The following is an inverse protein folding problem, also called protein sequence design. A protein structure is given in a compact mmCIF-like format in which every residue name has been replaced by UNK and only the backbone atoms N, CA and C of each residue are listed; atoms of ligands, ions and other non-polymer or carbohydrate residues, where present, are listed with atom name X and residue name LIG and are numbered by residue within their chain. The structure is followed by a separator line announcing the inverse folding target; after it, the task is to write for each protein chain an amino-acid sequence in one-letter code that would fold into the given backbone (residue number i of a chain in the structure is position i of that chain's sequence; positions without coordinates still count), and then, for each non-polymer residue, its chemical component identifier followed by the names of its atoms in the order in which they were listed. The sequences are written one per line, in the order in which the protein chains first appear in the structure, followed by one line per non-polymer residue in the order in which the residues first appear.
data_IF_743344216589
#
_entry.id   IF_743344216589
#
_cell.length_a   1.000
_cell.length_b   1.000
_cell.length_c   1.000
_cell.angle_alpha   90.00
_cell.angle_beta   90.00
_cell.angle_gamma   90.00
#
_symmetry.space_group_name_H-M   'P 1'
#
loop_
_entity.id
_entity.type
_entity.pdbx_description
1 polymer ?
#
# COMPACT_ATOMS: atom_id res chain seq x y z
N UNK A 1 23.26 -11.73 7.20
CA UNK A 1 22.48 -10.74 6.30
C UNK A 1 22.72 -10.75 4.86
N UNK A 2 21.69 -11.52 3.55
CA UNK A 2 22.45 -11.03 2.26
C UNK A 2 23.01 -9.76 1.96
N UNK A 3 23.84 -10.20 1.45
CA UNK A 3 25.23 -8.96 1.04
C UNK A 3 24.54 -7.89 -0.09
N UNK A 4 23.44 -8.79 -1.42
CA UNK A 4 23.03 -8.53 -2.24
C UNK A 4 21.67 -7.45 -1.37
N UNK A 5 21.63 -6.25 -2.39
CA UNK A 5 20.62 -5.24 -2.32
C UNK A 5 19.01 -6.04 -2.79
N UNK A 6 18.17 -6.36 -2.15
CA UNK A 6 17.17 -6.69 -2.20
C UNK A 6 16.24 -5.71 -3.53
N UNK A 7 15.08 -6.56 -4.06
CA UNK A 7 14.15 -5.29 -4.53
C UNK A 7 12.85 -5.15 -4.08
N UNK A 8 12.84 -3.32 -4.70
CA UNK A 8 11.59 -2.67 -4.26
C UNK A 8 10.38 -3.50 -4.99
N UNK A 9 9.26 -2.58 -5.24
CA UNK A 9 8.18 -3.33 -5.37
C UNK A 9 8.16 -3.74 -6.97
N UNK A 10 8.47 -2.39 -7.16
CA UNK A 10 8.38 -2.81 -9.04
C UNK A 10 9.74 -3.50 -9.81
N UNK A 11 10.62 -3.69 -9.06
CA UNK A 11 11.81 -4.97 -9.43
C UNK A 11 11.47 -5.83 -8.88
N UNK A 12 10.66 -5.91 -7.73
CA UNK A 12 9.88 -7.55 -7.47
C UNK A 12 9.20 -8.12 -8.52
N UNK A 13 8.24 -6.96 -9.49
CA UNK A 13 6.99 -7.44 -9.82
C UNK A 13 8.17 -7.77 -11.38
N UNK A 14 8.99 -6.70 -11.68
CA UNK A 14 9.88 -6.76 -12.57
C UNK A 14 10.54 -8.59 -12.82
N UNK A 15 10.55 -9.17 -11.79
CA UNK A 15 11.59 -9.75 -11.08
C UNK A 15 10.62 -11.80 -11.51
N UNK A 16 9.61 -11.21 -10.86
CA UNK A 16 8.47 -12.41 -10.78
C UNK A 16 8.68 -12.56 -12.71
N UNK A 17 7.67 -11.16 -12.99
CA UNK A 17 7.69 -11.50 -14.62
C UNK A 17 8.68 -12.23 -15.51
N UNK A 18 9.85 -12.16 -14.65
CA UNK A 18 11.25 -13.06 -15.40
C UNK A 18 11.10 -14.51 -15.04
N UNK A 19 10.33 -14.86 -14.08
CA UNK A 19 10.56 -16.25 -13.19
C UNK A 19 11.82 -15.90 -12.31
N UNK A 20 12.40 -14.90 -11.88
CA UNK A 20 13.41 -15.07 -10.83
C UNK A 20 12.90 -15.23 -9.32
N UNK A 21 11.44 -15.25 -9.22
CA UNK A 21 10.83 -15.18 -7.85
C UNK A 21 10.49 -17.01 -7.67
N UNK A 22 11.13 -17.33 -7.14
CA UNK A 22 10.75 -18.90 -6.22
C UNK A 22 9.88 -18.83 -4.87
N UNK A 23 9.27 -18.01 -4.27
CA UNK A 23 8.52 -18.07 -3.39
C UNK A 23 8.02 -16.59 -3.09
N UNK A 24 7.14 -16.14 -2.76
CA UNK A 24 6.71 -15.18 -2.66
C UNK A 24 5.69 -15.16 -1.25
N UNK A 25 6.53 -14.61 0.07
CA UNK A 25 5.61 -14.61 1.07
C UNK A 25 5.00 -13.18 1.10
N UNK A 26 3.38 -13.22 1.57
CA UNK A 26 2.74 -12.04 2.26
C UNK A 26 1.79 -12.18 3.43
N UNK A 27 2.36 -11.24 4.14
CA UNK A 27 2.05 -11.26 5.49
C UNK A 27 0.50 -10.12 5.93
N UNK A 28 -0.18 -10.09 5.59
CA UNK A 28 -1.90 -9.29 5.60
C UNK A 28 -1.30 -8.45 4.25
N UNK A 29 -1.75 -7.82 3.86
CA UNK A 29 -1.67 -6.77 2.74
C UNK A 29 -3.04 -7.21 1.65
N UNK A 30 -3.10 -6.39 0.61
CA UNK A 30 -3.27 -6.51 -0.68
C UNK A 30 -2.80 -5.95 -1.99
N UNK A 31 -1.79 -6.80 -2.20
CA UNK A 31 -0.43 -6.17 -3.07
C UNK A 31 -1.03 -6.36 -4.94
N UNK A 32 -2.03 -7.25 -5.33
CA UNK A 32 -3.28 -7.09 -6.34
C UNK A 32 -3.81 -5.49 -6.30
N UNK A 33 -4.03 -5.28 -5.53
CA UNK A 33 -5.12 -4.37 -5.92
C UNK A 33 -4.50 -3.27 -4.99
N UNK A 34 -3.23 -3.09 -4.08
CA UNK A 34 -2.77 -2.13 -4.14
C UNK A 34 -1.62 -1.47 -4.89
N UNK A 35 -1.33 -2.42 -5.90
CA UNK A 35 -0.15 -2.13 -6.98
C UNK A 35 -0.77 -1.72 -8.11
N UNK A 36 0.10 -0.45 -8.86
CA UNK A 36 -0.06 0.20 -9.88
C UNK A 36 0.18 -1.43 -10.81
N UNK A 37 -0.48 -1.27 -12.57
CA UNK A 37 -0.57 -2.04 -13.61
C UNK A 37 -1.21 -3.48 -12.92
N UNK A 38 -2.29 -3.23 -12.53
CA UNK A 38 -2.78 -4.50 -11.71
C UNK A 38 -2.67 -6.06 -12.76
N UNK A 39 -3.00 -5.97 -14.01
CA UNK A 39 -2.62 -7.23 -15.25
C UNK A 39 -1.45 -7.55 -14.98
N UNK A 40 -0.59 -6.65 -14.64
CA UNK A 40 0.75 -7.42 -15.07
C UNK A 40 1.08 -7.70 -13.42
N UNK A 41 0.71 -7.20 -12.43
CA UNK A 41 0.91 -7.85 -11.10
C UNK A 41 0.45 -8.97 -11.29
N UNK A 42 -0.64 -9.29 -11.90
CA UNK A 42 -1.12 -10.43 -11.78
C UNK A 42 -0.45 -11.75 -12.34
N UNK A 43 -0.34 -11.54 -13.46
CA UNK A 43 0.81 -11.84 -14.90
C UNK A 43 2.19 -12.27 -13.72
N UNK A 44 2.64 -11.74 -13.30
CA UNK A 44 3.98 -12.06 -12.03
C UNK A 44 3.46 -12.66 -11.11
N UNK A 45 2.79 -12.52 -10.18
CA UNK A 45 2.18 -13.47 -8.90
C UNK A 45 2.01 -14.79 -10.08
N UNK A 46 1.28 -14.86 -10.83
CA UNK A 46 1.43 -16.68 -11.55
C UNK A 46 2.45 -17.12 -12.22
N UNK A 47 3.47 -16.27 -12.23
CA UNK A 47 4.93 -16.48 -12.77
C UNK A 47 5.36 -17.38 -11.40
N UNK A 48 5.58 -17.07 -10.30
CA UNK A 48 5.80 -17.34 -9.03
C UNK A 48 5.60 -19.09 -8.92
N UNK A 49 6.49 -19.81 -8.13
CA UNK A 49 6.12 -21.11 -7.70
C UNK A 49 5.82 -21.10 -6.59
N UNK A 50 5.77 -20.44 -5.91
CA UNK A 50 4.70 -20.97 -4.39
C UNK A 50 4.44 -19.57 -4.02
N UNK A 51 3.10 -18.93 -3.48
CA UNK A 51 2.78 -18.00 -2.86
C UNK A 51 2.29 -18.11 -1.34
N UNK A 52 2.74 -17.77 -0.34
CA UNK A 52 2.16 -17.79 1.08
C UNK A 52 1.74 -16.51 1.68
N UNK A 53 0.04 -16.80 1.92
CA UNK A 53 -0.55 -15.87 2.05
C UNK A 53 -0.72 -15.81 3.56
N UNK A 54 -0.68 -14.91 4.42
CA UNK A 54 -0.74 -15.30 5.48
C UNK A 54 -1.76 -13.74 6.10
N UNK A 55 -3.11 -13.85 6.85
CA UNK A 55 -3.95 -12.84 6.47
C UNK A 55 -5.20 -13.37 7.47
N UNK A 56 -5.98 -12.38 7.63
CA UNK A 56 -7.46 -12.17 8.44
C UNK A 56 -8.48 -12.09 7.96
N UNK A 57 -8.74 -12.08 6.65
CA UNK A 57 -9.41 -11.86 6.08
C UNK A 57 -9.08 -11.83 4.16
N UNK A 58 -10.09 -13.25 3.61
CA UNK A 58 -9.57 -13.12 2.19
C UNK A 58 -9.96 -11.74 1.58
N UNK A 59 -8.45 -11.49 0.41
CA UNK A 59 -8.74 -10.51 -0.57
C UNK A 59 -8.63 -10.76 -1.97
N UNK A 60 -8.67 -9.86 -2.73
CA UNK A 60 -8.21 -10.37 -4.48
C UNK A 60 -7.47 -10.96 -4.92
N UNK A 61 -5.84 -10.46 -3.85
CA UNK A 61 -4.46 -11.27 -3.62
C UNK A 61 -4.64 -12.68 -3.56
N UNK A 62 -5.77 -13.20 -2.89
CA UNK A 62 -6.07 -15.16 -2.69
C UNK A 62 -6.21 -15.24 -3.70
N UNK A 63 -7.12 -14.69 -4.81
CA UNK A 63 -7.76 -15.13 -6.49
C UNK A 63 -6.42 -15.28 -7.30
N UNK A 64 -5.48 -14.51 -7.07
CA UNK A 64 -4.44 -14.69 -7.87
C UNK A 64 -2.80 -15.39 -7.18
N UNK A 65 -2.73 -16.37 -7.32
CA UNK A 65 -2.01 -16.93 -6.70
C UNK A 65 -0.63 -17.75 -7.44
N UNK A 66 0.72 -18.35 -7.28
CA UNK A 66 1.73 -18.73 -7.88
C UNK A 66 1.38 -20.54 -8.21
N UNK A 67 2.37 -21.00 -9.14
CA UNK A 67 1.84 -22.33 -9.54
C UNK A 67 1.48 -23.20 -8.29
N UNK A 68 1.61 -22.95 -6.83
CA UNK A 68 1.38 -23.53 -5.87
C UNK A 68 1.23 -22.49 -4.53
N UNK A 69 -0.22 -22.56 -4.03
CA UNK A 69 -0.30 -21.48 -3.04
C UNK A 69 -0.70 -22.08 -1.55
N UNK A 70 -0.07 -21.15 -0.63
CA UNK A 70 -0.38 -21.68 0.85
C UNK A 70 -1.36 -20.48 1.39
N UNK A 71 -2.78 -20.53 2.09
CA UNK A 71 -3.74 -19.06 2.52
C UNK A 71 -3.24 -19.76 3.93
N UNK A 72 -2.85 -18.90 5.27
CA UNK A 72 -2.61 -19.46 6.28
C UNK A 72 -3.38 -18.31 7.35
N UNK A 73 -4.28 -18.38 7.48
CA UNK A 73 -5.29 -17.62 8.53
C UNK A 73 -4.73 -17.67 9.56
N UNK A 74 -5.00 -15.79 10.58
CA UNK A 74 -4.37 -15.54 11.54
C UNK A 74 -4.94 -14.83 12.21
N UNK A 75 -4.99 -14.66 14.00
CA UNK A 75 -5.13 -13.73 14.28
C UNK A 75 -5.54 -12.29 14.02
N UNK A 76 -6.69 -11.85 14.69
CA UNK A 76 -7.02 -10.08 14.24
C UNK A 76 -6.24 -9.60 15.38
N UNK A 77 -6.17 -8.49 15.13
CA UNK A 77 -5.32 -7.84 16.23
C UNK A 77 -6.41 -7.27 17.31
N UNK A 78 -8.18 -7.44 16.75
CA UNK A 78 -9.05 -6.99 18.38
C UNK A 78 -9.23 -8.81 18.90
N UNK A 79 -8.83 -9.61 18.08
CA UNK A 79 -8.82 -11.14 19.27
C UNK A 79 -7.73 -11.61 20.14
N UNK A 80 -7.65 -12.23 21.37
CA UNK A 80 -7.01 -12.22 22.43
C UNK A 80 -5.66 -12.79 21.77
N UNK A 81 -4.14 -12.42 21.98
CA UNK A 81 -3.13 -13.13 21.18
C UNK A 81 -2.33 -13.59 22.44
N UNK A 82 -1.86 -15.86 22.78
CA UNK A 82 -0.99 -16.12 23.66
C UNK A 82 0.24 -14.91 24.03
N UNK A 83 0.51 -14.39 22.34
CA UNK A 83 2.17 -13.76 22.96
C UNK A 83 1.82 -12.74 23.78
N UNK A 84 0.80 -11.86 23.92
CA UNK A 84 0.60 -10.33 24.51
C UNK A 84 -0.37 -9.53 23.67
N UNK A 85 0.13 -8.19 24.14
CA UNK A 85 -0.21 -7.23 23.40
C UNK A 85 0.61 -7.00 22.63
N UNK A 86 0.27 -6.21 21.19
CA UNK A 86 1.12 -5.54 19.75
C UNK A 86 1.11 -4.03 20.57
N UNK A 87 1.96 -3.53 19.63
CA UNK A 87 2.48 -2.21 19.48
C UNK A 87 1.98 -1.43 18.50
N UNK A 88 1.86 -0.32 18.34
CA UNK A 88 1.05 0.52 17.00
C UNK A 88 2.04 1.98 17.26
N UNK A 89 2.71 2.21 16.17
CA UNK A 89 3.07 3.64 15.57
C UNK A 89 2.47 4.01 14.89
N UNK A 90 1.77 5.40 15.37
CA UNK A 90 0.68 6.69 14.69
C UNK A 90 1.56 7.47 14.22
N UNK A 91 0.91 8.45 13.04
CA UNK A 91 1.91 9.46 12.06
C UNK A 91 2.62 10.88 12.54
N UNK A 92 2.26 10.78 14.29
CA UNK A 92 3.18 11.59 14.84
C UNK A 92 4.28 11.03 15.90
N UNK A 93 4.60 9.50 15.73
CA UNK A 93 6.05 8.69 15.53
C UNK A 93 5.97 8.30 17.74
N UNK A 94 4.26 8.51 18.03
CA UNK A 94 4.08 8.53 19.00
C UNK A 94 3.94 6.66 18.99
N UNK A 95 4.11 5.69 20.00
CA UNK A 95 4.49 4.07 20.23
C UNK A 95 3.50 3.53 21.18
N UNK A 96 2.35 3.30 21.10
CA UNK A 96 1.64 2.62 22.09
C UNK A 96 0.81 1.19 22.40
N UNK A 97 0.60 1.07 23.16
CA UNK A 97 0.40 -0.83 22.94
C UNK A 97 -1.48 -0.85 22.76
N UNK A 98 -1.38 -1.95 21.56
CA UNK A 98 -2.74 -2.05 21.48
C UNK A 98 -2.89 -3.76 21.53
N UNK A 99 -4.06 -4.18 22.59
CA UNK A 99 -4.72 -5.36 23.25
C UNK A 99 -5.91 -5.50 22.57
N UNK A 100 -6.07 -6.85 21.86
CA UNK A 100 -7.37 -7.65 21.38
C UNK A 100 -7.79 -8.30 22.99
N UNK A 101 -9.69 -8.29 22.89
CA UNK A 101 -10.32 -8.54 23.56
C UNK A 101 -11.33 -9.18 23.56
N UNK A 102 -11.32 -10.09 21.68
CA UNK A 102 -12.04 -11.24 21.45
C UNK A 102 -11.66 -12.59 21.57
N UNK A 103 -12.60 -13.36 21.88
CA UNK A 103 -12.14 -14.80 21.73
C UNK A 103 -11.47 -15.08 20.54
N UNK A 104 -10.71 -15.68 19.72
CA UNK A 104 -10.64 -16.09 18.63
C UNK A 104 -11.65 -16.91 17.69
N UNK A 105 -11.88 -16.81 16.58
CA UNK A 105 -12.38 -17.25 15.79
C UNK A 105 -12.13 -18.69 15.78
N UNK A 106 -11.24 -19.54 15.81
CA UNK A 106 -10.83 -20.48 16.28
C UNK A 106 -9.63 -20.58 16.97
N UNK A 107 -9.23 -22.24 18.08
CA UNK A 107 -8.31 -22.52 18.88
C UNK A 107 -7.14 -22.96 17.79
N UNK A 108 -7.50 -23.10 16.45
CA UNK A 108 -6.33 -23.04 15.56
C UNK A 108 -5.71 -22.20 14.62
N UNK A 109 -6.14 -20.87 15.05
CA UNK A 109 -5.63 -19.70 14.73
C UNK A 109 -4.45 -19.24 15.43
N UNK A 110 -3.26 -18.88 14.79
CA UNK A 110 -1.84 -18.82 15.46
C UNK A 110 -1.96 -16.79 14.72
N UNK A 111 -1.25 -16.20 16.04
CA UNK A 111 -0.93 -14.97 15.44
C UNK A 111 0.45 -14.76 14.44
N UNK A 112 0.76 -13.65 13.71
CA UNK A 112 1.30 -13.63 12.80
C UNK A 112 3.24 -13.60 12.99
N UNK A 113 3.63 -13.29 14.81
CA UNK A 113 4.81 -13.37 15.39
C UNK A 113 4.67 -14.91 15.54
N UNK A 114 3.68 -15.72 15.73
CA UNK A 114 3.91 -16.80 15.66
C UNK A 114 4.02 -17.80 14.18
N UNK A 115 3.22 -17.26 13.61
CA UNK A 115 4.21 -18.16 12.39
C UNK A 115 5.03 -17.79 11.87
N UNK A 116 5.49 -16.93 11.63
CA UNK A 116 6.57 -16.68 11.35
C UNK A 116 8.05 -16.80 12.29
N UNK A 117 7.72 -17.12 13.55
CA UNK A 117 9.01 -18.11 14.76
C UNK A 117 8.90 -19.66 13.99
N UNK A 118 7.61 -19.93 13.39
CA UNK A 118 7.16 -21.36 13.29
C UNK A 118 7.66 -21.67 11.91
N UNK A 119 8.09 -21.00 11.29
CA UNK A 119 8.80 -20.76 9.91
C UNK A 119 10.26 -20.59 9.96
N UNK A 120 10.62 -19.54 10.59
CA UNK A 120 12.27 -19.33 11.16
C UNK A 120 13.08 -20.51 11.86
N UNK A 121 12.01 -21.31 12.64
CA UNK A 121 12.81 -22.17 13.68
C UNK A 121 12.94 -23.65 12.41
N UNK A 122 11.65 -23.64 11.80
CA UNK A 122 11.67 -25.12 10.64
C UNK A 122 12.98 -24.72 9.71
N UNK A 123 13.17 -23.78 9.14
CA UNK A 123 14.17 -22.96 8.29
C UNK A 123 15.33 -22.99 8.56
N UNK A 124 15.78 -22.57 10.09
CA UNK A 124 16.97 -22.35 10.66
C UNK A 124 17.17 -23.18 12.23
N UNK A 125 16.63 -24.47 12.41
CA UNK A 125 16.83 -25.24 13.76
C UNK A 125 17.56 -24.67 14.45
N UNK A 126 19.12 -24.73 13.85
CA UNK A 126 20.57 -24.66 14.66
C UNK A 126 20.93 -23.09 14.32
N UNK A 127 20.02 -22.13 13.94
CA UNK A 127 20.83 -20.88 13.99
C UNK A 127 21.08 -20.03 15.08
N UNK A 128 21.52 -18.84 14.82
CA UNK A 128 21.95 -17.88 16.17
C UNK A 128 20.38 -17.65 16.72
N UNK A 129 19.90 -17.70 16.41
CA UNK A 129 18.34 -16.85 17.13
C UNK A 129 17.52 -18.43 17.55
N UNK A 130 17.35 -18.33 18.78
CA UNK A 130 16.55 -18.90 19.06
C UNK A 130 14.73 -18.55 19.09
N UNK A 131 14.27 -19.26 17.71
CA UNK A 131 13.04 -18.22 17.02
C UNK A 131 11.69 -18.59 18.29
N UNK A 132 11.75 -19.85 18.99
CA UNK A 132 10.79 -19.87 20.35
C UNK A 132 10.79 -19.55 21.13
N UNK A 133 11.50 -17.92 21.07
CA UNK A 133 11.07 -17.17 22.17
C UNK A 133 10.79 -15.75 22.00
N UNK A 134 10.74 -15.54 20.52
CA UNK A 134 9.99 -14.51 19.95
C UNK A 134 8.56 -14.67 19.26
N UNK A 135 7.55 -15.78 19.35
CA UNK A 135 6.34 -15.56 19.60
C UNK A 135 5.55 -14.85 20.90
N UNK A 136 6.62 -14.52 22.22
CA UNK A 136 6.34 -14.07 23.72
C UNK A 136 6.51 -12.08 22.56
N UNK A 137 5.86 -11.28 22.80
CA UNK A 137 6.10 -10.14 21.91
C UNK A 137 6.74 -9.18 22.79
N UNK A 138 7.34 -9.45 24.50
CA UNK A 138 7.82 -8.61 25.02
C UNK A 138 9.60 -9.04 25.02
N UNK A 139 9.60 -10.51 24.38
CA UNK A 139 11.25 -11.07 23.88
C UNK A 139 11.10 -10.28 22.95
N UNK A 140 10.43 -9.95 21.58
CA UNK A 140 10.80 -9.49 20.52
C UNK A 140 10.89 -7.79 20.68
N UNK A 141 10.23 -7.51 21.42
CA UNK A 141 10.06 -5.94 21.75
C UNK A 141 11.58 -5.62 22.46
N UNK A 142 12.02 -6.92 23.41
CA UNK A 142 13.55 -6.52 24.06
C UNK A 142 14.68 -6.57 23.06
N UNK A 143 14.27 -7.56 21.77
CA UNK A 143 15.67 -7.36 20.91
C UNK A 143 15.22 -6.03 19.99
N UNK A 144 14.06 -5.54 19.83
CA UNK A 144 14.35 -4.49 18.88
C UNK A 144 14.30 -2.84 19.86
N UNK A 145 14.65 -3.21 21.11
CA UNK A 145 15.30 -2.20 21.87
C UNK A 145 16.70 -1.96 22.16
N UNK A 146 17.20 -3.41 21.75
CA UNK A 146 18.95 -3.61 21.40
C UNK A 146 19.13 -2.85 20.11
N UNK A 147 18.28 -2.81 19.09
CA UNK A 147 18.88 -3.14 17.79
C UNK A 147 18.54 -1.62 17.00
N UNK A 148 17.25 -0.66 17.33
CA UNK A 148 16.80 0.31 16.91
C UNK A 148 17.10 1.60 17.66
N UNK A 149 17.66 2.62 17.15
CA UNK A 149 17.47 3.40 18.09
C UNK A 149 16.85 4.41 18.18
N UNK A 150 16.30 4.65 19.65
CA UNK A 150 15.01 5.59 19.69
C UNK A 150 13.97 4.63 20.64
N UNK A 151 14.18 3.06 20.58
CA UNK A 151 13.41 2.06 21.39
C UNK A 151 13.97 1.96 23.02
N UNK A 152 14.85 2.23 23.43
CA UNK A 152 15.66 1.94 24.38
C UNK A 152 14.38 2.05 25.63
N UNK A 153 14.59 0.87 26.17
CA UNK A 153 13.49 0.51 27.38
C UNK A 153 12.70 0.02 27.08
N UNK A 154 11.96 -0.78 25.73
CA UNK A 154 10.94 -0.40 25.00
C UNK A 154 9.88 -1.09 25.92
N UNK A 155 9.78 -1.61 26.37
CA UNK A 155 8.71 -2.59 27.26
C UNK A 155 8.47 -2.27 28.57
N UNK A 156 9.23 -0.87 29.37
CA UNK A 156 8.92 -0.31 30.34
C UNK A 156 8.08 1.14 29.53
N UNK A 157 8.82 1.50 28.43
CA UNK A 157 8.29 3.22 28.11
C UNK A 157 6.65 2.55 27.64
N UNK A 158 6.64 1.63 26.75
CA UNK A 158 5.24 1.55 26.23
C UNK A 158 3.90 1.07 27.27
N UNK A 159 4.09 0.63 28.40
CA UNK A 159 3.32 0.01 29.39
C UNK A 159 3.02 1.54 30.50
N UNK A 160 3.65 2.75 29.92
CA UNK A 160 3.29 3.98 30.29
C UNK A 160 2.11 4.54 30.04
N UNK A 161 1.56 5.55 31.20
CA UNK A 161 -0.25 5.56 30.27
C UNK A 161 0.53 6.54 28.96
N UNK A 162 -0.77 6.76 28.08
CA UNK A 162 -0.18 7.09 26.87
C UNK A 162 0.95 6.97 25.82
N UNK A 163 1.73 5.71 26.53
CA UNK A 163 3.02 5.45 25.31
C UNK A 163 3.93 6.55 25.59
N UNK A 164 5.06 6.53 24.32
CA UNK A 164 6.01 7.20 24.46
C UNK A 164 6.38 7.58 22.81
N UNK A 165 7.33 8.76 22.91
CA UNK A 165 7.42 9.11 21.29
C UNK A 165 8.67 8.74 21.14
N UNK A 166 8.89 8.34 19.70
CA UNK A 166 10.16 8.66 18.80
C UNK A 166 11.05 9.25 18.81
N UNK A 167 12.37 9.47 18.83
CA UNK A 167 12.99 10.61 18.94
C UNK A 167 12.54 11.57 17.03
N UNK A 168 12.37 12.74 17.33
CA UNK A 168 12.26 13.37 16.39
C UNK A 168 12.64 14.79 16.22
N UNK A 169 14.09 15.54 15.78
CA UNK A 169 14.71 16.48 15.76
C UNK A 169 13.86 17.89 15.88
N UNK A 170 13.43 18.02 14.59
CA UNK A 170 12.27 19.03 14.19
C UNK A 170 11.23 19.38 15.29
N UNK A 171 10.27 18.33 15.88
CA UNK A 171 9.62 18.20 17.00
C UNK A 171 10.06 18.59 18.13
N UNK A 172 10.95 17.63 18.94
CA UNK A 172 11.54 17.72 20.08
C UNK A 172 12.35 19.11 20.34
N UNK A 173 12.88 19.83 19.51
CA UNK A 173 13.87 20.94 19.65
C UNK A 173 14.08 20.78 17.94
N UNK A 174 14.17 22.36 17.52
CA UNK A 174 14.63 22.76 16.14
C UNK A 174 16.18 22.37 15.96
N UNK A 175 16.47 20.84 15.52
CA UNK A 175 17.69 20.50 15.17
C UNK A 175 17.46 19.57 13.66
N UNK A 176 18.20 19.91 12.81
CA UNK A 176 18.28 19.42 11.81
C UNK A 176 19.49 18.53 11.28
N UNK A 177 19.98 17.40 10.86
CA UNK A 177 20.62 16.85 10.00
C UNK A 177 21.45 17.25 8.50
N UNK A 178 21.36 18.26 8.77
CA UNK A 178 22.25 19.21 7.44
C UNK A 178 23.77 19.51 7.92
N UNK A 179 24.42 19.62 7.00
CA UNK A 179 25.54 20.54 7.11
C UNK A 179 25.76 21.84 7.80
N UNK A 180 24.98 22.63 7.46
CA UNK A 180 24.56 23.55 8.16
C UNK A 180 23.87 24.06 9.96
N UNK A 181 23.42 22.45 10.17
CA UNK A 181 22.62 22.66 11.49
C UNK A 181 21.37 23.27 11.39
N UNK A 182 20.56 23.87 9.86
CA UNK A 182 19.54 24.57 9.86
C UNK A 182 18.52 23.82 8.86
N UNK A 183 17.37 23.74 8.65
CA UNK A 183 16.53 23.74 7.30
C UNK A 183 16.94 23.97 6.30
N UNK A 184 16.84 23.55 5.71
CA UNK A 184 17.14 23.80 4.31
C UNK A 184 16.07 23.63 3.59
N UNK A 185 15.67 24.68 2.46
CA UNK A 185 14.79 25.04 1.25
C UNK A 185 15.28 24.90 0.06
N UNK A 186 14.76 24.16 -0.77
CA UNK A 186 15.11 23.99 -1.95
C UNK A 186 14.18 24.37 -2.97
N UNK A 187 14.68 25.30 -4.64
CA UNK A 187 14.03 26.01 -5.00
C UNK A 187 14.01 25.09 -6.70
N UNK A 188 12.66 24.62 -7.02
CA UNK A 188 12.57 23.64 -8.30
C UNK A 188 12.07 24.62 -9.30
N UNK A 189 12.49 24.49 -10.14
CA UNK A 189 11.14 24.91 -11.33
C UNK A 189 9.85 23.89 -11.20
N UNK A 190 8.69 24.68 -11.74
CA UNK A 190 7.43 24.10 -11.69
C UNK A 190 7.91 22.78 -13.47
N UNK A 191 7.75 21.66 -13.33
CA UNK A 191 8.06 20.89 -14.58
C UNK A 191 6.68 21.41 -15.71
N UNK A 192 7.45 21.32 -16.77
CA UNK A 192 6.69 21.70 -18.33
C UNK A 192 5.65 21.06 -18.56
N UNK A 193 4.00 21.07 -18.18
CA UNK A 193 2.44 20.52 -18.71
C UNK A 193 2.84 20.25 -20.33
N UNK A 194 3.49 19.60 -20.41
CA UNK A 194 3.46 18.88 -22.13
C UNK A 194 2.61 17.68 -21.71
N UNK A 195 1.79 18.20 -22.08
CA UNK A 195 0.30 16.99 -22.21
C UNK A 195 -0.49 17.58 -24.24
N UNK A 196 -0.41 16.26 -24.57
CA UNK A 196 -1.21 16.05 -25.66
C UNK A 196 -2.22 16.92 -25.32
N UNK A 197 -2.95 17.70 -26.52
CA UNK A 197 -4.64 18.79 -26.29
C UNK A 197 -5.51 18.30 -26.00
N UNK A 198 -5.79 16.64 -26.76
CA UNK A 198 -6.85 15.65 -26.38
C UNK A 198 -6.93 14.97 -25.25
N UNK A 199 -5.67 15.20 -24.39
CA UNK A 199 -5.38 14.22 -22.90
C UNK A 199 -5.80 15.19 -22.02
N UNK A 200 -5.90 14.37 -20.24
CA UNK A 200 -6.32 14.75 -19.23
C UNK A 200 -5.10 14.47 -18.41
N UNK A 201 -4.79 15.04 -17.31
CA UNK A 201 -3.94 14.38 -16.33
C UNK A 201 -4.75 14.43 -15.40
N UNK A 202 -4.55 12.53 -15.09
CA UNK A 202 -5.20 11.98 -13.92
C UNK A 202 -4.48 11.81 -12.30
N UNK A 203 -5.02 11.72 -11.74
CA UNK A 203 -4.60 11.62 -10.40
C UNK A 203 -5.34 10.60 -9.62
N UNK A 204 -4.49 9.79 -8.74
CA UNK A 204 -5.49 8.93 -8.07
C UNK A 204 -5.57 9.36 -6.29
N UNK A 205 -6.83 9.19 -5.62
CA UNK A 205 -7.38 9.49 -4.61
C UNK A 205 -8.01 8.48 -3.83
N UNK A 206 -7.78 8.65 -2.55
CA UNK A 206 -8.37 7.81 -1.51
C UNK A 206 -10.13 8.83 -1.31
N UNK A 207 -11.08 7.66 -1.57
CA UNK A 207 -12.48 8.15 -0.39
C UNK A 207 -12.08 8.69 0.15
N UNK A 208 -13.35 9.34 1.24
CA UNK A 208 -13.20 9.84 2.25
C UNK A 208 -13.59 8.40 3.30
N UNK A 209 -13.19 8.14 4.76
CA UNK A 209 -13.43 7.14 5.44
C UNK A 209 -12.18 5.95 4.76
N UNK A 210 -11.58 5.86 3.58
CA UNK A 210 -11.03 5.11 3.20
C UNK A 210 -9.72 4.94 4.03
N UNK A 211 -9.09 3.06 4.25
CA UNK A 211 -7.66 2.59 5.27
C UNK A 211 -7.57 1.95 3.38
N UNK A 212 -6.45 2.26 3.17
CA UNK A 212 -5.80 1.62 2.40
C UNK A 212 -6.52 0.43 1.32
N UNK A 213 -6.84 -0.36 1.09
CA UNK A 213 -7.42 -1.30 0.30
C UNK A 213 -8.17 -2.43 0.94
N UNK A 214 -8.03 -1.87 2.51
CA UNK A 214 -8.72 -2.79 3.52
C UNK A 214 -10.48 -2.70 3.97
N UNK A 215 -10.47 -1.03 4.24
CA UNK A 215 -11.54 -0.52 4.60
C UNK A 215 -11.70 0.42 3.75
N UNK A 216 -12.69 0.39 2.95
CA UNK A 216 -13.66 1.73 1.78
C UNK A 216 -15.25 1.14 1.92
N UNK A 217 -15.66 1.68 1.71
CA UNK A 217 -17.42 1.54 1.06
C UNK A 217 -17.52 2.26 -0.28
N UNK A 218 -18.78 1.86 -0.69
CA UNK A 218 -19.30 2.18 -2.29
C UNK A 218 -19.64 4.00 -1.87
N UNK A 219 -19.42 4.59 -1.18
CA UNK A 219 -20.37 5.96 -0.88
C UNK A 219 -18.88 6.78 -0.49
N UNK A 220 -19.30 8.30 -0.74
CA UNK A 220 -17.99 9.15 -0.58
C UNK A 220 -19.16 10.34 -0.41
N UNK A 221 -20.11 10.47 0.88
CA UNK A 221 -20.81 11.29 1.09
C UNK A 221 -20.36 12.94 0.62
N UNK A 222 -18.95 12.87 1.29
CA UNK A 222 -18.19 14.46 0.82
C UNK A 222 -17.98 14.67 -0.06
N UNK A 223 -18.01 14.04 -1.36
CA UNK A 223 -18.18 14.04 -2.88
C UNK A 223 -18.92 13.88 -3.61
N UNK A 224 -20.22 13.47 -2.87
CA UNK A 224 -21.63 13.50 -3.48
C UNK A 224 -21.53 11.93 -4.36
N UNK A 225 -20.77 11.02 -4.00
CA UNK A 225 -20.75 9.89 -5.32
C UNK A 225 -21.24 8.88 -4.14
N UNK A 226 -22.36 7.95 -4.47
CA UNK A 226 -23.27 7.30 -4.14
C UNK A 226 -22.94 5.67 -4.97
N UNK A 227 -22.87 4.86 -4.27
CA UNK A 227 -23.28 3.36 -5.05
C UNK A 227 -21.95 2.92 -6.34
N UNK A 228 -21.02 3.60 -6.13
CA UNK A 228 -19.90 4.18 -7.08
C UNK A 228 -18.73 3.87 -7.02
N UNK A 229 -17.46 3.39 -6.74
CA UNK A 229 -16.00 3.73 -7.36
C UNK A 229 -15.54 4.10 -8.14
N UNK A 230 -16.10 3.04 -9.18
CA UNK A 230 -15.44 3.05 -11.13
C UNK A 230 -16.15 4.37 -11.82
N UNK A 231 -15.25 5.39 -11.16
CA UNK A 231 -15.67 7.00 -11.19
C UNK A 231 -14.60 7.98 -11.74
N UNK A 232 -14.61 8.77 -12.79
CA UNK A 232 -14.16 10.10 -13.45
C UNK A 232 -14.57 11.09 -12.83
N UNK A 233 -13.64 12.08 -11.94
CA UNK A 233 -14.10 13.23 -11.20
C UNK A 233 -13.33 13.81 -12.59
N UNK A 234 -14.12 14.83 -13.23
CA UNK A 234 -13.67 15.81 -13.63
C UNK A 234 -14.43 17.35 -14.05
N UNK A 235 -13.64 18.13 -14.54
CA UNK A 235 -14.41 19.91 -14.84
C UNK A 235 -15.55 19.94 -15.54
N UNK A 236 -16.41 20.53 -15.04
CA UNK A 236 -18.09 20.76 -15.70
C UNK A 236 -17.55 21.17 -17.47
N UNK A 237 -17.35 22.13 -17.84
CA UNK A 237 -16.74 22.36 -18.90
C UNK A 237 -15.28 21.37 -19.66
N UNK A 238 -14.75 20.69 -19.07
CA UNK A 238 -14.08 19.62 -19.87
C UNK A 238 -15.35 18.71 -20.04
N UNK A 239 -16.07 17.99 -19.40
CA UNK A 239 -16.95 17.83 -19.73
C UNK A 239 -18.05 17.62 -20.90
N UNK A 240 -18.20 19.06 -20.86
CA UNK A 240 -19.09 19.75 -21.95
C UNK A 240 -18.17 19.93 -23.21
N UNK A 241 -16.79 19.93 -23.01
CA UNK A 241 -16.40 20.06 -24.35
C UNK A 241 -16.21 18.70 -25.52
N UNK A 242 -16.05 17.37 -24.08
CA UNK A 242 -16.27 16.32 -24.79
C UNK A 242 -17.64 15.81 -25.10
N UNK A 243 -18.34 15.95 -25.09
CA UNK A 243 -19.96 15.84 -25.08
C UNK A 243 -20.39 14.82 -24.01
N UNK A 244 -19.99 14.59 -23.03
CA UNK A 244 -20.27 13.55 -21.46
C UNK A 244 -21.28 14.21 -20.88
N UNK A 245 -22.15 13.65 -20.19
CA UNK A 245 -23.31 14.01 -19.19
C UNK A 245 -23.30 12.98 -18.29
N UNK A 246 -23.44 14.03 -16.87
CA UNK A 246 -23.27 13.34 -15.08
C UNK A 246 -23.58 11.89 -15.61
N UNK A 247 -22.65 10.89 -15.18
CA UNK A 247 -22.95 9.42 -14.57
C UNK A 247 -22.88 8.67 -16.33
N UNK A 248 -22.45 9.71 -17.28
CA UNK A 248 -22.40 8.92 -18.49
C UNK A 248 -21.05 7.61 -17.98
N UNK A 249 -21.41 6.39 -18.72
CA UNK A 249 -20.04 5.40 -18.50
C UNK A 249 -19.37 6.18 -19.94
N UNK A 250 -18.18 5.93 -19.57
CA UNK A 250 -17.15 6.26 -20.49
C UNK A 250 -15.83 5.10 -20.44
N UNK A 251 -15.12 5.14 -21.56
CA UNK A 251 -13.51 4.33 -21.71
C UNK A 251 -12.77 5.26 -21.33
N UNK A 252 -11.54 5.04 -20.20
CA UNK A 252 -10.34 5.52 -19.73
C UNK A 252 -9.24 5.15 -20.40
N UNK A 253 -8.41 5.47 -21.00
CA UNK A 253 -7.22 4.73 -21.38
C UNK A 253 -5.94 5.42 -21.66
N UNK A 254 -5.15 5.16 -20.31
CA UNK A 254 -4.10 5.72 -20.11
C UNK A 254 -2.81 5.26 -21.42
N UNK A 255 -1.95 6.51 -21.46
CA UNK A 255 -0.87 6.67 -22.24
C UNK A 255 0.53 6.34 -21.43
N UNK A 256 1.72 5.79 -21.88
CA UNK A 256 3.05 5.90 -21.76
C UNK A 256 4.00 5.32 -22.25
N UNK A 257 4.91 6.30 -23.09
CA UNK A 257 5.34 6.23 -24.62
C UNK A 257 4.47 5.29 -25.19
N UNK A 258 4.72 4.53 -26.20
CA UNK A 258 3.83 3.64 -27.35
C UNK A 258 2.68 2.80 -26.12
N UNK A 259 3.32 2.40 -25.11
CA UNK A 259 2.03 1.85 -24.47
C UNK A 259 0.70 2.39 -23.50
N UNK A 260 -0.38 1.61 -24.31
CA UNK A 260 -1.52 2.47 -23.86
C UNK A 260 -2.68 1.36 -22.80
N UNK A 261 -3.19 1.57 -21.70
CA UNK A 261 -3.95 0.43 -21.04
C UNK A 261 -5.72 0.91 -21.25
N UNK A 262 -6.14 0.68 -21.78
CA UNK A 262 -7.81 0.86 -21.47
C UNK A 262 -8.52 0.08 -20.50
N UNK A 263 -9.45 1.10 -19.63
CA UNK A 263 -9.90 0.66 -18.49
C UNK A 263 -11.54 0.88 -18.96
N UNK A 264 -12.57 0.11 -18.78
CA UNK A 264 -13.90 0.51 -19.74
C UNK A 264 -14.64 0.46 -18.38
N UNK A 265 -15.90 1.87 -18.52
CA UNK A 265 -17.31 1.81 -17.83
C UNK A 265 -16.85 2.70 -16.59
N UNK A 266 -16.16 3.81 -16.64
CA UNK A 266 -16.16 4.62 -15.82
C UNK A 266 -17.40 5.85 -15.36
N UNK A 267 -18.07 6.18 -14.51
CA UNK A 267 -19.17 6.90 -14.63
C UNK A 267 -18.21 8.08 -14.11
N UNK A 268 -18.83 9.14 -15.51
CA UNK A 268 -18.39 10.65 -15.12
C UNK A 268 -19.17 11.49 -14.13
N UNK A 269 -18.04 12.22 -13.20
CA UNK A 269 -18.62 12.92 -12.16
C UNK A 269 -18.06 14.01 -12.39
N UNK A 270 -19.05 15.20 -12.55
CA UNK A 270 -18.78 16.55 -12.05
C UNK A 270 -18.21 16.81 -11.28
N UNK A 271 -17.24 17.78 -11.05
CA UNK A 271 -16.03 18.39 -10.10
C UNK A 271 -15.47 19.27 -10.00
N UNK A 272 -15.21 20.06 -9.01
CA UNK A 272 -14.55 21.60 -8.63
C UNK A 272 -12.82 21.40 -8.91
N UNK A 273 -12.42 20.82 -10.02
CA UNK A 273 -11.49 20.45 -10.51
C UNK A 273 -10.61 21.66 -11.23
N UNK A 274 -9.09 21.99 -11.74
CA UNK A 274 -9.09 22.68 -12.95
C UNK A 274 -9.30 21.81 -13.98
N UNK A 275 -8.96 22.93 -14.87
CA UNK A 275 -9.75 21.84 -16.31
C UNK A 275 -7.97 21.12 -16.77
N UNK A 276 -8.40 19.99 -17.72
CA UNK A 276 -7.81 19.04 -18.22
C UNK A 276 -7.35 18.62 -16.94
N UNK A 277 -7.99 18.71 -16.22
CA UNK A 277 -7.14 17.68 -14.84
C UNK A 277 -8.14 16.65 -14.51
N UNK A 278 -7.98 15.35 -14.15
CA UNK A 278 -9.19 14.02 -13.97
C UNK A 278 -8.71 13.76 -12.11
N UNK A 279 -9.49 12.91 -11.97
CA UNK A 279 -9.48 12.23 -10.26
C UNK A 279 -10.27 11.16 -10.34
N UNK A 280 -9.62 10.18 -9.74
CA UNK A 280 -10.08 9.04 -9.53
C UNK A 280 -9.62 8.37 -8.46
N UNK A 281 -10.63 7.03 -7.81
CA UNK A 281 -10.67 6.64 -7.07
C UNK A 281 -9.31 5.34 -6.99
N UNK A 282 -8.52 5.21 -6.12
CA UNK A 282 -7.71 4.22 -5.69
C UNK A 282 -8.52 3.45 -4.64
N UNK A 283 -8.28 1.95 -5.21
CA UNK A 283 -7.17 0.90 -5.95
C UNK A 283 -7.61 0.90 -7.21
N UNK A 284 -9.20 1.40 -7.29
CA UNK A 284 -9.70 1.25 -9.19
C UNK A 284 -9.20 1.69 -9.68
N UNK A 285 -8.13 2.71 -9.51
CA UNK A 285 -7.50 3.50 -11.24
C UNK A 285 -6.08 2.86 -11.15
N UNK A 286 -5.45 2.23 -10.16
CA UNK A 286 -4.63 1.71 -10.47
C UNK A 286 -3.78 0.48 -11.41
N UNK A 287 -5.22 0.12 -12.03
CA UNK A 287 -5.17 -1.05 -13.49
C UNK A 287 -4.38 0.60 -14.59
N UNK A 288 -4.42 1.70 -14.52
CA UNK A 288 -4.03 3.23 -15.40
C UNK A 288 -2.82 3.09 -15.46
N UNK A 289 -2.26 2.38 -14.19
CA UNK A 289 -1.08 3.26 -13.78
C UNK A 289 0.30 2.12 -14.52
N UNK A 290 0.87 2.29 -15.55
CA UNK A 290 1.50 1.80 -16.15
C UNK A 290 2.54 1.18 -15.00
N UNK A 291 3.16 0.13 -15.04
CA UNK A 291 4.61 -0.29 -14.13
C UNK A 291 5.61 0.17 -14.24
N UNK A 292 6.09 0.59 -15.63
CA UNK A 292 7.22 1.55 -16.08
C UNK A 292 7.36 2.82 -15.66
N UNK A 293 5.93 3.27 -15.48
CA UNK A 293 5.88 5.06 -15.24
C UNK A 293 6.07 5.30 -13.45
N UNK A 294 7.03 5.52 -13.17
CA UNK A 294 8.08 5.45 -11.81
C UNK A 294 8.67 6.94 -11.88
N UNK A 295 8.71 7.36 -10.37
CA UNK A 295 9.42 9.11 -10.18
C UNK A 295 10.94 8.56 -10.33
N UNK A 296 11.78 8.90 -10.78
CA UNK A 296 13.05 8.89 -10.53
C UNK A 296 13.58 8.86 -8.93
N UNK A 297 14.49 8.50 -9.03
CA UNK A 297 15.34 7.82 -7.64
C UNK A 297 14.53 7.01 -6.35
N UNK A 298 13.12 7.16 -6.17
CA UNK A 298 12.19 6.25 -5.54
C UNK A 298 12.03 5.10 -6.21
N UNK A 299 11.90 5.12 -7.66
CA UNK A 299 11.25 4.23 -8.32
C UNK A 299 9.54 3.87 -7.76
N UNK A 300 8.49 5.22 -7.50
CA UNK A 300 7.60 4.95 -7.23
C UNK A 300 6.72 5.06 -8.09
N UNK A 301 5.22 4.29 -8.36
CA UNK A 301 4.59 4.60 -9.39
C UNK A 301 4.00 5.73 -9.64
N UNK A 302 3.76 6.30 -10.50
CA UNK A 302 3.82 8.14 -10.64
C UNK A 302 1.91 7.90 -10.89
N UNK A 303 1.33 7.30 -9.96
CA UNK A 303 -0.14 7.62 -9.98
C UNK A 303 -0.55 9.04 -9.33
N UNK A 304 0.04 9.85 -9.36
CA UNK A 304 -0.55 11.07 -9.28
C UNK A 304 -0.07 11.68 -10.77
N UNK A 305 0.55 11.50 -11.91
CA UNK A 305 0.54 12.09 -13.10
C UNK A 305 -0.03 10.82 -14.27
N UNK A 306 -1.11 10.35 -14.56
CA UNK A 306 -1.37 9.50 -15.84
C UNK A 306 -1.79 10.04 -16.48
N UNK A 307 -1.76 9.93 -18.03
CA UNK A 307 -2.03 10.97 -19.00
C UNK A 307 -3.11 9.77 -19.18
N UNK A 308 -4.49 10.65 -19.78
CA UNK A 308 -5.73 10.05 -20.15
C UNK A 308 -6.14 10.49 -21.25
N UNK A 309 -6.94 9.20 -22.12
CA UNK A 309 -7.79 9.78 -23.16
C UNK A 309 -9.23 9.32 -22.60
N UNK A 310 -9.96 9.85 -22.92
CA UNK A 310 -11.71 9.70 -22.69
C UNK A 310 -12.22 9.30 -23.70
N UNK A 311 -12.89 7.79 -23.70
CA UNK A 311 -13.88 7.44 -25.13
C UNK A 311 -14.93 7.33 -24.33
N UNK A 312 -16.21 8.10 -25.25
CA UNK A 312 -17.58 7.90 -24.93
C UNK A 312 -18.05 6.36 -25.19
N UNK A 313 -18.95 6.11 -24.46
CA UNK A 313 -19.98 5.39 -24.58
C UNK A 313 -21.13 5.38 -25.22
N UNK A 314 -21.92 4.54 -26.31
CA UNK A 314 -23.43 5.27 -26.81
C UNK A 314 -24.61 4.14 -25.66
#
# INVERSE_FOLDING_TARGET
MPRKRGYDVVEFIQASLKGEVGVYMALGGNLISAMSDTQRVAEAIRNIGLTVQISTKLNRSHLVTGREALILPCLGRTEIDPGGFVTVENSMGLVHSSKGTLEPASDALLSEPEIVCRIGHGLYPNGPLDWNVYHDHENTRYLISRCIPGFENYNSRVRSKGGFYLPNGPRDGPTWNTPSGKAQFFCHDLPDRKVNDERFIMMTVRSHDQYNTTIYGMDDRYRGIYNARRVVMMNKKDMLEIGASPGQEVDLTSHWGERKICSERWKVVPYDIPRGNLCSYFPEANVLVPLESTAEGSNTPTSKWIEISISLRS
#
